data_IF_852991634228
#
_entry.id   IF_852991634228
#
_cell.length_a   1.000
_cell.length_b   1.000
_cell.length_c   1.000
_cell.angle_alpha   90.00
_cell.angle_beta   90.00
_cell.angle_gamma   90.00
#
_symmetry.space_group_name_H-M   'P 1'
#
loop_
_entity.id
_entity.type
_entity.pdbx_description
1 polymer ?
#
# COMPACT_ATOMS: atom_id res chain seq x y z
N UNK A 1 4.22 49.30 -11.10
CA UNK A 1 4.82 47.58 -10.78
C UNK A 1 3.77 46.95 -10.29
N UNK A 2 4.08 45.80 -11.43
CA UNK A 2 2.73 44.72 -10.82
C UNK A 2 3.28 44.03 -9.78
N UNK A 3 2.84 44.01 -8.78
CA UNK A 3 3.00 42.98 -7.69
C UNK A 3 2.83 41.46 -8.14
N UNK A 4 3.64 40.08 -8.47
CA UNK A 4 3.07 39.31 -9.06
C UNK A 4 2.59 38.56 -7.54
N UNK A 5 1.92 37.98 -6.92
CA UNK A 5 1.76 37.45 -5.91
C UNK A 5 2.56 35.98 -6.01
N UNK A 6 3.30 35.63 -4.59
CA UNK A 6 3.94 34.17 -4.84
C UNK A 6 2.89 33.40 -4.98
N UNK A 7 3.73 32.48 -6.38
CA UNK A 7 2.71 31.38 -6.66
C UNK A 7 2.94 30.33 -5.56
N UNK A 8 1.77 30.24 -4.49
CA UNK A 8 2.33 29.32 -3.18
C UNK A 8 1.90 28.17 -3.92
N UNK A 9 2.84 27.14 -4.35
CA UNK A 9 2.71 25.79 -4.28
C UNK A 9 2.27 25.26 -3.13
N UNK A 10 0.83 25.21 -3.02
CA UNK A 10 0.18 24.87 -1.68
C UNK A 10 0.33 23.25 -1.97
N UNK A 11 1.08 22.67 -0.66
CA UNK A 11 1.77 21.29 -0.69
C UNK A 11 0.62 20.99 0.08
N UNK A 12 -0.28 19.79 -0.15
CA UNK A 12 -0.78 19.06 1.13
C UNK A 12 -0.28 18.41 2.41
N UNK A 13 0.87 19.54 2.84
CA UNK A 13 1.26 19.07 4.20
C UNK A 13 1.14 18.19 5.29
N UNK A 14 -0.48 18.41 5.53
CA UNK A 14 -1.37 17.56 6.83
C UNK A 14 -1.88 16.74 6.17
N UNK A 15 -1.82 16.25 4.74
CA UNK A 15 -2.54 15.30 4.32
C UNK A 15 -2.57 13.98 5.03
N UNK A 16 -4.02 13.56 6.06
CA UNK A 16 -3.76 12.37 6.53
C UNK A 16 -4.20 10.88 5.96
N UNK A 17 -5.26 11.46 4.81
CA UNK A 17 -5.59 9.99 4.07
C UNK A 17 -5.75 10.47 2.62
N UNK A 18 -5.22 9.32 1.73
CA UNK A 18 -4.89 9.32 0.79
C UNK A 18 -5.46 8.08 0.06
N UNK A 19 -6.43 8.00 -0.45
CA UNK A 19 -7.58 7.09 -1.11
C UNK A 19 -7.73 6.98 -2.58
N UNK A 20 -7.81 5.88 -3.35
CA UNK A 20 -8.07 5.52 -5.00
C UNK A 20 -6.88 5.82 -5.76
N UNK A 21 -5.60 6.26 -4.97
CA UNK A 21 -4.77 6.17 -6.21
C UNK A 21 -4.47 5.33 -7.15
N UNK A 22 -4.86 5.06 -8.42
CA UNK A 22 -4.05 4.44 -9.46
C UNK A 22 -2.59 4.09 -9.48
N UNK A 23 -2.06 3.13 -9.90
CA UNK A 23 -0.44 2.93 -10.15
C UNK A 23 -0.59 1.85 -10.96
N UNK A 24 0.41 2.39 -12.41
CA UNK A 24 1.01 1.60 -13.57
C UNK A 24 1.92 3.03 -14.06
N UNK A 25 2.35 1.96 -15.10
CA UNK A 25 3.60 2.26 -15.28
C UNK A 25 3.90 3.63 -15.75
N UNK A 26 2.87 4.82 -16.15
CA UNK A 26 3.08 6.07 -16.38
C UNK A 26 2.79 6.93 -15.03
N UNK A 27 2.64 6.36 -14.20
CA UNK A 27 2.26 6.97 -12.89
C UNK A 27 3.49 6.77 -11.99
N UNK A 28 4.12 6.59 -11.89
CA UNK A 28 5.12 5.91 -11.37
C UNK A 28 6.22 7.38 -11.43
N UNK A 29 6.62 7.77 -11.92
CA UNK A 29 8.13 8.94 -12.25
C UNK A 29 7.44 10.17 -11.78
N UNK A 30 6.37 10.81 -11.45
CA UNK A 30 5.99 11.57 -10.45
C UNK A 30 5.63 11.64 -9.10
N UNK A 31 5.38 10.51 -9.40
CA UNK A 31 4.45 10.03 -8.04
C UNK A 31 5.81 9.74 -6.81
N UNK A 32 6.69 9.28 -6.89
CA UNK A 32 7.72 9.14 -6.12
C UNK A 32 8.08 10.30 -5.01
N UNK A 33 8.21 11.48 -5.65
CA UNK A 33 8.14 12.98 -5.36
C UNK A 33 7.35 13.28 -4.64
N UNK A 34 6.20 13.08 -4.93
CA UNK A 34 4.75 13.73 -4.07
C UNK A 34 4.65 12.58 -2.90
N UNK A 35 4.52 11.82 -3.24
CA UNK A 35 4.52 11.08 -1.99
C UNK A 35 5.55 10.70 -1.10
N UNK A 36 6.92 11.02 -1.44
CA UNK A 36 8.32 11.29 0.18
C UNK A 36 7.58 11.85 0.51
N UNK A 37 7.01 13.03 0.52
CA UNK A 37 6.69 14.61 1.62
C UNK A 37 5.36 14.75 2.16
N UNK A 38 4.21 13.29 1.90
CA UNK A 38 3.48 12.91 2.65
C UNK A 38 3.29 12.15 4.14
N UNK A 39 4.21 12.66 4.65
CA UNK A 39 4.72 12.35 5.85
C UNK A 39 3.88 11.99 7.28
N UNK A 40 2.67 12.67 6.86
CA UNK A 40 1.45 12.80 8.18
C UNK A 40 0.52 11.68 7.62
N UNK A 41 0.61 10.41 6.73
CA UNK A 41 -0.14 10.19 6.20
C UNK A 41 -0.22 8.54 7.06
N UNK A 42 -2.33 8.48 7.78
CA UNK A 42 -2.17 7.69 8.44
C UNK A 42 -3.34 6.67 7.67
N UNK A 43 -3.94 7.08 6.33
CA UNK A 43 -4.62 6.17 6.18
C UNK A 43 -4.30 6.29 4.39
N UNK A 44 -3.64 5.21 3.57
CA UNK A 44 -2.92 5.11 2.48
C UNK A 44 -4.17 3.56 1.53
N UNK A 45 -4.74 4.15 0.45
CA UNK A 45 -5.65 3.59 -0.47
C UNK A 45 -4.95 3.25 -1.46
N UNK A 46 -4.14 2.30 -2.45
CA UNK A 46 -3.92 2.07 -3.92
C UNK A 46 -4.83 0.86 -4.48
N UNK A 47 -4.64 1.49 -5.77
CA UNK A 47 -5.52 0.22 -6.26
C UNK A 47 -4.15 0.08 -8.06
N UNK A 48 -4.26 -0.85 -8.25
CA UNK A 48 -3.55 -1.15 -10.26
C UNK A 48 -2.17 -2.35 -10.04
N UNK A 49 -1.44 -2.63 -10.55
CA UNK A 49 -0.40 -3.10 -10.98
C UNK A 49 0.54 -3.20 -10.38
N UNK A 50 0.40 -3.04 -9.12
CA UNK A 50 1.49 -2.88 -7.29
C UNK A 50 2.48 -4.07 -7.17
N UNK A 51 2.19 -5.88 -8.23
CA UNK A 51 3.63 -6.19 -7.86
C UNK A 51 4.37 -5.80 -8.42
N UNK A 52 4.09 -5.16 -10.14
CA UNK A 52 5.49 -4.44 -10.94
C UNK A 52 6.36 -3.22 -10.40
N UNK A 53 5.52 -2.76 -9.09
CA UNK A 53 5.63 -1.72 -8.63
C UNK A 53 6.40 -1.67 -7.20
N UNK A 54 6.58 -3.22 -6.81
CA UNK A 54 6.66 -3.54 -5.67
C UNK A 54 7.95 -2.62 -4.91
N UNK A 55 9.22 -2.87 -5.37
CA UNK A 55 10.17 -2.47 -4.42
C UNK A 55 10.25 -0.81 -4.24
N UNK A 56 9.46 -0.14 -5.31
CA UNK A 56 9.52 1.80 -5.24
C UNK A 56 7.86 1.93 -4.45
N UNK A 57 7.08 1.26 -4.21
CA UNK A 57 5.99 1.14 -3.55
C UNK A 57 6.47 0.32 -1.85
N UNK A 58 7.38 -0.12 -1.88
CA UNK A 58 7.51 -0.57 -0.52
C UNK A 58 8.48 0.40 0.61
N UNK A 59 9.58 0.97 -0.43
CA UNK A 59 10.51 1.99 0.16
C UNK A 59 9.78 3.69 1.17
N UNK A 60 8.54 3.59 0.22
CA UNK A 60 7.79 4.82 -0.07
C UNK A 60 6.65 3.83 1.48
N UNK A 61 5.59 3.22 1.21
CA UNK A 61 4.89 2.74 2.22
C UNK A 61 5.43 2.56 3.60
N UNK A 62 6.57 2.01 3.58
CA UNK A 62 7.27 2.02 5.14
C UNK A 62 8.23 2.71 5.09
N UNK A 63 8.20 4.36 4.89
CA UNK A 63 8.92 5.41 5.54
C UNK A 63 7.53 6.25 6.11
N UNK A 64 6.35 5.68 5.44
CA UNK A 64 5.10 6.47 6.43
C UNK A 64 4.85 5.37 8.00
N UNK A 65 5.83 5.91 8.88
CA UNK A 65 5.76 5.07 10.35
C UNK A 65 4.58 4.97 10.94
N UNK A 66 3.61 6.38 10.39
CA UNK A 66 2.34 6.81 11.34
C UNK A 66 1.38 6.39 10.77
N UNK A 67 1.46 5.28 9.52
CA UNK A 67 -0.03 4.93 8.98
C UNK A 67 -0.37 3.60 9.57
N UNK A 68 -1.99 3.84 10.01
CA UNK A 68 -3.03 3.05 10.73
C UNK A 68 -3.55 2.84 10.04
N UNK A 69 -3.81 2.65 8.62
CA UNK A 69 -4.49 1.89 7.57
C UNK A 69 -3.90 1.85 6.12
N UNK A 70 -3.75 0.42 5.67
CA UNK A 70 -3.08 -0.02 4.42
C UNK A 70 -4.28 -0.51 3.49
N UNK A 71 -4.88 -0.05 2.16
CA UNK A 71 -5.96 -0.52 1.77
C UNK A 71 -5.12 -0.87 -0.10
N UNK A 72 -4.92 -2.17 -0.42
CA UNK A 72 -4.24 -2.61 -1.04
C UNK A 72 -5.26 -3.27 -2.55
N UNK A 73 -5.52 -2.55 -3.30
CA UNK A 73 -6.19 -3.11 -4.83
C UNK A 73 -5.30 -3.20 -5.96
N UNK A 74 -4.68 -4.67 -5.85
CA UNK A 74 -4.23 -5.40 -7.09
C UNK A 74 -5.24 -5.63 -8.27
N UNK A 75 -4.31 -5.48 -9.56
CA UNK A 75 -4.91 -5.98 -10.54
C UNK A 75 -3.71 -6.43 -11.34
N UNK A 76 -4.14 -7.47 -11.84
CA UNK A 76 -3.12 -8.22 -12.80
C UNK A 76 -2.99 -7.70 -14.13
N UNK A 77 -1.65 -7.79 -14.31
CA UNK A 77 -2.39 -7.80 -15.94
C UNK A 77 -1.93 -8.95 -17.14
N UNK A 78 -3.16 -8.92 -17.49
CA UNK A 78 -4.33 -9.51 -18.37
C UNK A 78 -3.10 -11.42 -18.99
N UNK A 79 -1.92 -10.50 -18.95
CA UNK A 79 -0.60 -11.91 -19.62
C UNK A 79 0.00 -12.58 -19.10
N UNK A 80 -0.31 -12.26 -17.89
CA UNK A 80 0.19 -12.83 -16.88
C UNK A 80 -0.23 -13.62 -15.36
N UNK A 81 -0.63 -14.99 -15.97
CA UNK A 81 -1.99 -15.52 -15.27
C UNK A 81 -1.12 -16.09 -14.28
N UNK A 82 -0.47 -16.21 -13.81
CA UNK A 82 0.05 -16.74 -12.90
C UNK A 82 1.08 -16.15 -11.87
N UNK A 83 1.38 -14.72 -12.04
CA UNK A 83 2.18 -13.51 -11.39
C UNK A 83 1.18 -13.19 -9.90
N UNK A 84 1.34 -13.43 -8.80
CA UNK A 84 0.42 -12.36 -7.72
C UNK A 84 0.31 -11.20 -8.26
N UNK A 85 -0.63 -10.60 -7.52
CA UNK A 85 -1.01 -9.27 -8.31
C UNK A 85 -0.37 -8.24 -6.46
N UNK A 86 -0.74 -8.95 -5.25
CA UNK A 86 -0.30 -8.55 -4.50
C UNK A 86 1.03 -8.62 -4.04
N UNK A 87 2.24 -7.66 -3.35
CA UNK A 87 3.36 -7.90 -3.64
C UNK A 87 3.34 -8.67 -1.81
N UNK A 88 4.52 -9.38 -1.91
CA UNK A 88 5.08 -10.41 -0.71
C UNK A 88 5.77 -9.49 0.40
N UNK A 89 5.15 -8.41 0.79
CA UNK A 89 5.97 -7.33 1.82
C UNK A 89 5.92 -7.82 2.97
N UNK A 90 6.86 -7.26 4.05
CA UNK A 90 7.19 -7.51 5.18
C UNK A 90 6.57 -6.57 6.37
N UNK A 91 5.30 -6.43 6.63
CA UNK A 91 4.50 -4.90 7.60
C UNK A 91 4.98 -5.05 9.00
N UNK A 92 6.32 -5.70 9.59
CA UNK A 92 6.14 -5.80 10.57
C UNK A 92 6.73 -4.58 11.24
N UNK A 93 7.28 -3.96 10.70
CA UNK A 93 7.68 -2.47 10.60
C UNK A 93 7.13 -1.32 10.71
N UNK A 94 5.64 -1.49 10.27
CA UNK A 94 4.56 -0.58 10.75
C UNK A 94 3.83 -0.85 12.07
N UNK A 95 4.40 -0.34 13.16
CA UNK A 95 4.15 -0.71 14.05
C UNK A 95 2.95 -0.05 14.41
N UNK A 96 2.55 1.04 13.66
CA UNK A 96 0.81 1.96 14.26
C UNK A 96 -0.26 1.04 13.25
N UNK A 97 -0.04 0.29 12.24
CA UNK A 97 -0.83 -0.42 11.22
C UNK A 97 -1.55 -0.82 12.25
N UNK A 98 -3.01 -0.96 12.18
CA UNK A 98 -4.01 -1.81 12.97
C UNK A 98 -5.46 -2.19 11.76
N UNK A 99 -4.96 -1.84 10.67
CA UNK A 99 -6.09 -1.85 9.72
C UNK A 99 -5.15 -2.65 8.35
N UNK A 100 -5.38 -3.86 7.61
CA UNK A 100 -4.76 -3.94 6.53
C UNK A 100 -6.05 -4.46 5.57
N UNK A 101 -6.04 -4.50 4.43
CA UNK A 101 -7.09 -4.51 3.31
C UNK A 101 -6.40 -5.02 1.91
N UNK A 102 -6.54 -6.12 1.60
CA UNK A 102 -5.45 -7.10 0.54
C UNK A 102 -6.54 -7.24 -0.63
N UNK A 103 -6.61 -6.68 -1.24
CA UNK A 103 -7.75 -6.92 -2.78
C UNK A 103 -7.20 -7.28 -3.79
N UNK A 104 -6.74 -8.53 -3.80
CA UNK A 104 -6.61 -9.49 -5.31
C UNK A 104 -5.53 -10.51 -4.88
N UNK A 105 -5.64 -10.90 -6.81
CA UNK A 105 -4.76 -12.03 -6.43
C UNK A 105 -3.39 -12.61 -5.67
N UNK A 106 -2.87 -13.32 -4.96
CA UNK A 106 -2.37 -13.73 -3.86
C UNK A 106 -1.62 -15.20 -4.30
N UNK A 107 -0.24 -15.53 -4.50
CA UNK A 107 0.36 -16.97 -4.73
C UNK A 107 0.43 -17.60 -3.49
N UNK A 108 0.64 -17.27 -2.19
CA UNK A 108 0.56 -17.63 -1.10
C UNK A 108 0.05 -16.40 -0.25
N UNK A 109 -0.11 -17.17 1.15
CA UNK A 109 -0.47 -16.42 2.27
C UNK A 109 0.87 -15.97 2.74
N UNK A 110 1.05 -14.70 3.69
CA UNK A 110 1.58 -14.15 4.73
C UNK A 110 2.61 -15.07 5.40
N UNK A 111 3.38 -14.76 6.10
CA UNK A 111 3.91 -15.58 7.08
C UNK A 111 3.63 -14.29 8.29
N UNK A 112 3.58 -15.45 9.72
CA UNK A 112 2.80 -14.86 10.61
C UNK A 112 3.67 -13.54 10.94
N UNK A 113 5.03 -13.63 10.94
CA UNK A 113 6.11 -12.50 11.42
C UNK A 113 6.13 -11.57 10.71
N UNK A 114 5.74 -11.22 9.21
CA UNK A 114 5.76 -10.65 8.41
C UNK A 114 4.13 -9.45 8.87
N UNK A 115 3.26 -9.82 9.78
CA UNK A 115 2.46 -8.48 9.78
C UNK A 115 2.38 -8.01 11.21
N UNK A 116 2.14 -6.51 10.89
CA UNK A 116 2.44 -5.99 12.65
C UNK A 116 1.53 -6.26 13.24
N UNK A 117 2.33 -6.09 14.46
CA UNK A 117 2.02 -6.81 16.21
C UNK A 117 0.48 -5.82 16.37
N UNK A 118 0.30 -4.94 15.69
CA UNK A 118 -1.34 -3.93 16.26
C UNK A 118 -2.70 -4.45 15.45
N UNK A 119 -1.97 -5.27 14.32
CA UNK A 119 -3.22 -5.65 13.55
C UNK A 119 -3.93 -6.40 14.10
N UNK A 120 -5.39 -5.37 14.30
CA UNK A 120 -7.03 -5.69 14.75
C UNK A 120 -7.81 -6.42 13.42
N UNK A 121 -7.37 -5.53 12.43
CA UNK A 121 -8.46 -5.80 11.33
C UNK A 121 -7.81 -6.57 9.60
N UNK A 122 -7.72 -7.79 9.28
CA UNK A 122 -7.30 -8.07 7.88
C UNK A 122 -8.64 -8.27 7.64
N UNK A 123 -8.42 -7.36 6.32
CA UNK A 123 -9.41 -7.89 5.18
C UNK A 123 -8.67 -8.53 3.48
N UNK A 124 -9.11 -9.79 3.18
CA UNK A 124 -8.48 -10.79 2.09
C UNK A 124 -10.00 -10.52 1.25
N UNK A 125 -9.77 -9.84 0.05
CA UNK A 125 -10.86 -10.00 -1.03
C UNK A 125 -10.25 -10.59 -2.03
N UNK A 126 -10.85 -11.69 -2.88
CA UNK A 126 -10.38 -12.43 -4.43
C UNK A 126 -8.61 -12.56 -4.28
N UNK A 127 -8.31 -12.90 -3.31
CA UNK A 127 -6.99 -13.71 -2.89
C UNK A 127 -6.40 -14.98 -3.72
N UNK A 128 -7.85 -15.79 -3.55
CA UNK A 128 -7.66 -17.11 -4.66
C UNK A 128 -6.49 -18.09 -3.99
N UNK A 129 -6.22 -17.86 -2.43
CA UNK A 129 -5.60 -18.62 -1.98
C UNK A 129 -5.56 -19.84 -1.91
N UNK A 130 -5.08 -20.97 -2.05
CA UNK A 130 -5.23 -22.48 -2.40
C UNK A 130 -5.00 -23.13 -1.14
N UNK A 131 -4.44 -22.23 0.24
CA UNK A 131 -4.68 -23.28 1.25
C UNK A 131 -5.53 -22.10 2.11
N UNK A 132 -5.96 -23.01 3.61
CA UNK A 132 -6.74 -22.01 4.12
C UNK A 132 -5.90 -20.61 5.13
N UNK A 133 -6.26 -19.62 5.00
CA UNK A 133 -5.35 -18.92 5.82
C UNK A 133 -5.37 -18.70 7.02
N UNK A 134 -6.13 -19.33 7.70
CA UNK A 134 -6.89 -19.53 9.27
C UNK A 134 -6.04 -20.22 9.58
N UNK A 135 -5.35 -21.37 9.33
CA UNK A 135 -3.87 -22.38 9.74
C UNK A 135 -2.75 -21.63 9.84
N UNK A 136 -2.43 -20.80 9.82
CA UNK A 136 -1.50 -19.82 9.94
C UNK A 136 -2.00 -18.10 10.95
N UNK A 137 -3.60 -17.77 10.68
CA UNK A 137 -3.76 -17.13 11.53
C UNK A 137 -3.98 -17.34 13.12
N UNK A 138 -4.32 -18.25 13.49
CA UNK A 138 -4.71 -18.82 14.61
C UNK A 138 -3.57 -18.78 15.54
N UNK A 139 -2.26 -18.56 15.17
CA UNK A 139 -1.24 -18.18 15.64
C UNK A 139 -0.59 -17.12 15.42
N UNK A 140 -1.63 -16.16 15.83
CA UNK A 140 -0.97 -14.56 15.88
C UNK A 140 -1.74 -14.33 17.14
#
# INVERSE_FOLDING_TARGET
MVVIPPITTTHLQNLQSLNGLYICEKTLSGMEKCLKNLTTLRELGLCGQLYTHQEHLEKWIFNSKDLECLKLTATRKFNLVTTAAIPQWDFSGLTHLYKLHLSGFMSKMFDIECFPTNLTELSLTGSLLMEDPMEKLEKF
#
